data_IF_115786828545
#
_entry.id   IF_115786828545
#
_cell.length_a   1.000
_cell.length_b   1.000
_cell.length_c   1.000
_cell.angle_alpha   90.00
_cell.angle_beta   90.00
_cell.angle_gamma   90.00
#
_symmetry.space_group_name_H-M   'P 1'
#
loop_
_entity.id
_entity.type
_entity.pdbx_description
1 polymer ?
#
# COMPACT_ATOMS: atom_id res chain seq x y z
N UNK A 1 -9.76 -44.66 -11.48
CA UNK A 1 -8.72 -43.94 -12.23
C UNK A 1 -8.81 -42.00 -12.34
N UNK A 2 -9.79 -41.74 -11.50
CA UNK A 2 -10.24 -40.52 -11.34
C UNK A 2 -9.31 -40.08 -10.11
N UNK A 3 -8.61 -40.84 -9.33
CA UNK A 3 -7.72 -40.26 -7.96
C UNK A 3 -6.21 -40.49 -8.59
N UNK A 4 -5.92 -40.82 -9.70
CA UNK A 4 -4.18 -41.14 -10.48
C UNK A 4 -4.42 -39.75 -11.14
N UNK A 5 -5.96 -39.21 -11.50
CA UNK A 5 -6.03 -38.07 -12.84
C UNK A 5 -5.40 -36.71 -12.18
N UNK A 6 -6.44 -37.39 -10.39
CA UNK A 6 -6.21 -35.61 -9.87
C UNK A 6 -4.78 -35.55 -9.38
N UNK A 7 -4.03 -36.86 -9.00
CA UNK A 7 -2.48 -36.64 -8.53
C UNK A 7 -1.58 -36.19 -9.64
N UNK A 8 -2.22 -36.28 -11.19
CA UNK A 8 -1.59 -35.72 -12.17
C UNK A 8 -1.50 -34.55 -12.04
N UNK A 9 -2.67 -33.82 -12.32
CA UNK A 9 -2.95 -32.81 -12.32
C UNK A 9 -2.19 -31.47 -11.30
N UNK A 10 -2.35 -32.15 -9.59
CA UNK A 10 -1.25 -31.56 -9.18
C UNK A 10 -0.42 -31.74 -9.13
N UNK A 11 0.46 -32.65 -9.09
CA UNK A 11 2.14 -32.47 -9.61
C UNK A 11 1.88 -31.95 -10.74
N UNK A 12 1.49 -31.72 -12.06
CA UNK A 12 1.47 -30.91 -12.41
C UNK A 12 1.72 -28.96 -12.45
N UNK A 13 0.28 -29.29 -11.70
CA UNK A 13 0.65 -27.52 -11.04
C UNK A 13 1.71 -27.56 -10.01
N UNK A 14 1.90 -28.06 -9.26
CA UNK A 14 3.21 -28.15 -8.57
C UNK A 14 4.25 -27.52 -9.38
N UNK A 15 4.42 -28.36 -10.68
CA UNK A 15 5.40 -27.98 -11.72
C UNK A 15 5.41 -26.73 -12.22
N UNK A 16 4.33 -26.07 -12.04
CA UNK A 16 4.07 -24.95 -13.11
C UNK A 16 4.76 -23.42 -11.82
N UNK A 17 5.41 -22.83 -12.39
CA UNK A 17 5.99 -21.42 -11.34
C UNK A 17 4.56 -20.26 -11.13
N UNK A 18 4.01 -20.81 -12.09
CA UNK A 18 2.61 -19.49 -11.80
C UNK A 18 1.15 -20.68 -11.55
N UNK A 19 1.27 -21.32 -11.13
CA UNK A 19 -0.08 -22.87 -10.73
C UNK A 19 -0.68 -22.28 -9.88
N UNK A 20 -1.71 -22.79 -9.26
CA UNK A 20 -2.24 -22.29 -8.09
C UNK A 20 -1.57 -22.07 -6.95
N UNK A 21 -0.97 -23.53 -6.55
CA UNK A 21 -0.44 -23.97 -5.75
C UNK A 21 0.83 -22.67 -5.26
N UNK A 22 1.32 -21.94 -6.37
CA UNK A 22 2.73 -21.08 -6.37
C UNK A 22 2.24 -20.35 -5.51
N UNK A 23 1.28 -19.46 -6.27
CA UNK A 23 0.52 -18.35 -5.47
C UNK A 23 -0.02 -18.01 -4.13
N UNK A 24 -0.42 -19.44 -3.82
CA UNK A 24 -0.33 -19.70 -1.91
C UNK A 24 1.00 -19.64 -1.42
N UNK A 25 2.14 -20.56 -1.83
CA UNK A 25 3.43 -20.55 -1.28
C UNK A 25 4.03 -19.11 -1.15
N UNK A 26 3.60 -18.14 -1.84
CA UNK A 26 4.09 -16.94 -1.97
C UNK A 26 3.54 -16.08 -0.70
N UNK A 27 2.39 -16.40 -0.87
CA UNK A 27 1.16 -15.74 0.59
C UNK A 27 1.75 -16.41 2.27
N UNK A 28 2.71 -17.55 1.66
CA UNK A 28 2.96 -18.80 3.33
C UNK A 28 4.48 -17.96 3.24
N UNK A 29 5.00 -17.40 2.72
CA UNK A 29 6.54 -16.97 3.05
C UNK A 29 6.30 -15.86 4.05
N UNK A 30 7.15 -16.54 4.74
CA UNK A 30 7.42 -15.51 6.36
C UNK A 30 8.38 -14.01 6.26
N UNK A 31 7.29 -13.14 5.62
CA UNK A 31 8.01 -11.67 5.57
C UNK A 31 7.36 -10.96 6.43
N UNK A 32 8.17 -9.95 6.76
CA UNK A 32 7.57 -8.71 7.10
C UNK A 32 6.20 -8.13 6.37
N UNK A 33 5.91 -8.31 5.40
CA UNK A 33 5.80 -7.39 4.79
C UNK A 33 3.96 -8.16 4.33
N UNK A 34 4.23 -9.28 4.83
CA UNK A 34 3.18 -10.26 4.53
C UNK A 34 2.22 -10.30 5.66
N UNK A 35 2.81 -9.96 6.58
CA UNK A 35 2.08 -9.96 8.12
C UNK A 35 2.02 -8.21 8.38
N UNK A 36 2.28 -7.65 7.41
CA UNK A 36 1.47 -5.64 7.86
C UNK A 36 -0.04 -6.69 6.61
N UNK A 37 0.34 -6.83 5.82
CA UNK A 37 -0.33 -7.24 4.42
C UNK A 37 -1.82 -7.95 4.90
N UNK A 38 -1.94 -8.75 5.70
CA UNK A 38 -3.02 -9.52 5.96
C UNK A 38 -4.04 -9.02 7.29
N UNK A 39 -2.85 -8.00 8.61
CA UNK A 39 -4.01 -6.93 9.30
C UNK A 39 -4.36 -5.46 8.42
N UNK A 40 -3.78 -5.18 7.61
CA UNK A 40 -4.28 -4.29 6.42
C UNK A 40 -5.63 -4.51 5.75
N UNK A 41 -5.47 -5.85 5.05
CA UNK A 41 -6.48 -5.97 4.22
C UNK A 41 -7.82 -6.13 4.85
N UNK A 42 -7.58 -6.56 6.64
CA UNK A 42 -9.13 -6.86 7.19
C UNK A 42 -9.33 -5.61 7.15
N UNK A 43 -9.30 -4.40 7.38
CA UNK A 43 -9.71 -3.26 7.50
C UNK A 43 -9.75 -2.30 6.70
N UNK A 44 -9.03 -2.53 5.85
CA UNK A 44 -9.09 -1.52 4.48
C UNK A 44 -10.26 -1.17 3.65
N UNK A 45 -10.56 0.25 3.39
CA UNK A 45 -12.07 0.32 2.64
C UNK A 45 -11.68 -0.02 1.40
N UNK A 46 -12.57 -0.68 0.94
CA UNK A 46 -12.86 -0.93 -0.36
C UNK A 46 -12.15 -0.48 -1.82
N UNK A 47 -12.18 0.90 -1.72
CA UNK A 47 -11.14 2.02 -2.13
C UNK A 47 -9.72 1.51 -2.50
N UNK A 48 -9.32 0.78 -1.49
CA UNK A 48 -7.76 0.34 -1.61
C UNK A 48 -7.41 -1.15 -1.64
N UNK A 49 -6.45 -0.54 -2.71
CA UNK A 49 -5.31 -1.90 -3.18
C UNK A 49 -4.13 -2.04 -2.29
N UNK A 50 -3.76 -2.89 -1.24
CA UNK A 50 -2.32 -2.96 -0.83
C UNK A 50 -1.86 -4.50 -1.54
N UNK A 51 -0.81 -4.75 -1.74
CA UNK A 51 -0.13 -6.05 -2.16
C UNK A 51 1.56 -5.74 -1.87
N UNK A 52 2.21 -6.78 -1.60
CA UNK A 52 3.95 -7.04 -1.34
C UNK A 52 4.36 -7.52 -2.66
N UNK A 53 5.06 -5.96 -3.02
CA UNK A 53 6.56 -6.57 -3.55
C UNK A 53 7.53 -6.98 -3.19
N UNK A 54 7.67 -8.49 -3.15
CA UNK A 54 8.47 -8.86 -1.88
C UNK A 54 8.90 -8.33 -0.30
N UNK A 55 9.63 -7.76 0.48
CA UNK A 55 9.47 -7.28 1.39
C UNK A 55 8.76 -5.81 1.18
N UNK A 56 8.99 -5.15 0.26
CA UNK A 56 8.21 -4.18 -0.27
C UNK A 56 6.35 -4.02 -0.17
N UNK A 57 5.93 -3.02 0.96
CA UNK A 57 4.54 -2.79 0.54
C UNK A 57 4.18 -1.68 -0.28
N UNK A 58 3.10 -2.15 -1.30
CA UNK A 58 2.56 -1.18 -1.58
C UNK A 58 1.00 -1.32 -1.96
N UNK A 59 0.36 0.13 -1.64
CA UNK A 59 -0.42 0.53 -1.13
C UNK A 59 -1.07 1.60 -2.43
N UNK A 60 -2.13 1.47 -3.50
CA UNK A 60 -3.03 1.70 -4.38
C UNK A 60 -4.31 2.31 -3.14
N UNK A 61 -4.51 3.51 -3.64
CA UNK A 61 -5.61 4.56 -3.51
C UNK A 61 -6.44 5.19 -3.96
N UNK A 62 -7.72 4.60 -4.48
CA UNK A 62 -8.33 5.58 -5.50
C UNK A 62 -8.91 6.76 -4.99
N UNK A 63 -8.71 7.60 -5.38
CA UNK A 63 -9.09 9.18 -4.74
C UNK A 63 -10.32 9.69 -5.68
N UNK A 64 -11.90 9.70 -5.29
CA UNK A 64 -12.96 9.99 -6.25
C UNK A 64 -13.15 11.80 -5.18
N UNK A 65 -12.79 12.36 -5.74
CA UNK A 65 -12.89 14.06 -5.21
C UNK A 65 -13.22 15.08 -6.59
N UNK A 66 -14.20 14.80 -7.35
CA UNK A 66 -14.73 16.03 -8.25
C UNK A 66 -14.10 17.70 -8.54
N UNK A 67 -13.20 17.83 -8.77
CA UNK A 67 -12.36 18.79 -8.73
C UNK A 67 -13.55 20.12 -9.34
N UNK A 68 -14.48 19.91 -10.08
CA UNK A 68 -16.00 20.83 -9.69
C UNK A 68 -16.08 21.65 -8.34
N UNK A 69 -15.54 21.12 -7.08
CA UNK A 69 -15.89 21.23 -6.46
C UNK A 69 -14.99 21.86 -5.64
N UNK A 70 -13.86 22.36 -6.14
CA UNK A 70 -12.47 22.68 -5.40
C UNK A 70 -12.25 24.43 -6.42
N UNK A 71 -12.84 25.36 -6.11
CA UNK A 71 -12.96 26.67 -6.51
C UNK A 71 -11.50 26.93 -7.25
N UNK A 72 -10.02 26.71 -6.71
CA UNK A 72 -8.92 26.73 -6.79
C UNK A 72 -7.89 25.95 -6.95
N UNK A 73 -7.39 25.50 -8.21
CA UNK A 73 -6.33 24.21 -8.40
C UNK A 73 -5.28 24.22 -7.67
N UNK A 74 -4.77 25.35 -6.85
CA UNK A 74 -3.94 24.93 -5.30
C UNK A 74 -4.33 24.59 -4.44
N UNK A 75 -5.70 24.86 -4.11
CA UNK A 75 -6.46 23.62 -3.24
C UNK A 75 -6.63 22.62 -3.44
N UNK A 76 -6.52 22.08 -4.53
CA UNK A 76 -6.66 20.49 -4.97
C UNK A 76 -5.43 19.76 -4.81
N UNK A 77 -4.34 20.54 -4.47
CA UNK A 77 -2.98 20.14 -4.24
C UNK A 77 -3.25 19.43 -3.16
N UNK A 78 -3.24 20.62 -2.19
CA UNK A 78 -3.27 20.37 -0.83
C UNK A 78 -4.00 19.83 -0.28
N UNK A 79 -5.00 19.57 -0.65
CA UNK A 79 -6.18 18.34 -0.49
C UNK A 79 -5.51 16.73 -0.47
N UNK A 80 -5.38 16.44 -1.77
CA UNK A 80 -4.34 15.04 -2.17
C UNK A 80 -2.90 15.57 -1.29
N UNK A 81 -2.59 16.34 -0.87
CA UNK A 81 -0.67 15.63 -0.24
C UNK A 81 -1.53 16.10 1.64
N UNK A 82 -2.91 16.32 1.88
CA UNK A 82 -3.03 16.05 3.41
C UNK A 82 -4.16 14.49 3.31
N UNK A 83 -4.72 14.03 2.08
CA UNK A 83 -5.20 12.79 2.22
C UNK A 83 -3.99 11.78 1.97
N UNK A 84 -3.26 11.86 1.29
CA UNK A 84 -1.75 10.87 1.34
C UNK A 84 -1.64 11.23 3.03
N UNK A 85 -1.13 12.23 3.83
CA UNK A 85 -0.86 12.13 5.21
C UNK A 85 -1.98 11.38 5.76
N UNK A 86 -3.03 11.85 5.98
CA UNK A 86 -3.70 11.09 6.37
C UNK A 86 -4.09 9.49 6.14
N UNK A 87 -3.40 9.22 5.11
CA UNK A 87 -3.67 7.82 4.28
C UNK A 87 -2.25 6.94 5.23
N UNK A 88 -0.97 7.76 5.25
CA UNK A 88 -0.02 6.99 6.14
C UNK A 88 0.06 7.10 7.23
N UNK A 89 -1.13 7.95 8.03
CA UNK A 89 -0.95 7.62 9.38
C UNK A 89 -2.29 6.57 9.76
N UNK A 90 -3.12 6.19 8.90
CA UNK A 90 -4.46 4.84 8.72
C UNK A 90 -3.70 3.96 8.54
N UNK A 91 -2.48 3.77 7.67
CA UNK A 91 -1.82 2.46 7.44
C UNK A 91 -1.11 1.60 8.40
N UNK A 92 -0.48 3.16 9.07
CA UNK A 92 0.48 3.43 10.34
C UNK A 92 -0.27 2.70 11.19
N UNK A 93 -1.39 3.33 11.98
CA UNK A 93 -2.18 2.30 12.66
C UNK A 93 -3.08 1.15 12.45
N UNK A 94 -3.26 0.40 11.22
CA UNK A 94 -3.86 -0.75 11.10
C UNK A 94 -2.86 -1.63 10.56
N UNK A 95 -1.37 -1.04 10.56
CA UNK A 95 -0.31 -1.74 10.69
C UNK A 95 0.28 -2.26 12.04
N UNK A 96 1.07 -3.63 12.35
CA UNK A 96 1.87 -4.02 13.63
C UNK A 96 2.74 -3.04 13.46
N UNK A 97 3.80 -2.41 14.48
CA UNK A 97 4.76 -1.70 14.15
C UNK A 97 5.77 -2.47 14.09
N UNK A 98 5.99 -3.57 14.52
CA UNK A 98 7.58 -4.50 14.57
C UNK A 98 7.30 -4.50 13.21
N UNK A 99 6.29 -5.02 12.42
CA UNK A 99 6.36 -5.68 11.35
C UNK A 99 6.72 -4.56 10.13
N UNK A 100 5.92 -3.41 10.23
CA UNK A 100 6.10 -2.41 9.43
C UNK A 100 7.85 -1.54 9.81
N UNK A 101 8.11 -1.67 10.75
CA UNK A 101 9.90 -1.05 10.96
C UNK A 101 11.00 -2.33 9.91
N UNK A 102 10.30 -2.98 10.15
CA UNK A 102 11.04 -4.60 9.11
C UNK A 102 10.59 -4.50 8.11
N UNK A 103 9.66 -3.58 7.32
CA UNK A 103 9.36 -3.68 5.72
C UNK A 103 10.26 -2.77 5.70
N UNK A 104 11.05 -2.67 4.17
CA UNK A 104 12.03 -2.55 3.38
C UNK A 104 11.43 -1.08 2.57
N UNK A 105 10.72 -1.08 2.08
CA UNK A 105 9.59 0.36 1.39
C UNK A 105 8.19 -0.12 1.63
N UNK A 106 7.59 1.50 1.92
CA UNK A 106 6.14 1.53 1.76
C UNK A 106 5.84 2.77 0.44
N UNK A 107 5.10 2.28 -0.19
CA UNK A 107 5.02 2.34 -1.73
C UNK A 107 3.39 3.30 -1.34
N UNK A 108 3.14 4.43 -1.66
CA UNK A 108 1.52 4.79 -1.85
C UNK A 108 1.29 5.26 -2.78
N UNK A 109 0.46 5.01 -3.53
CA UNK A 109 -0.03 5.73 -4.84
C UNK A 109 -1.65 6.30 -4.69
N UNK A 110 -1.44 7.30 -4.95
CA UNK A 110 -3.03 7.88 -4.56
C UNK A 110 -3.31 8.38 -6.02
N UNK A 111 -4.44 7.90 -6.77
CA UNK A 111 -4.72 8.04 -8.06
C UNK A 111 -5.93 8.10 -8.44
N UNK A 112 -5.87 9.56 -8.61
CA UNK A 112 -6.84 10.62 -9.40
C UNK A 112 -7.04 11.05 -11.03
N UNK A 113 -8.31 10.98 -11.23
CA UNK A 113 -7.86 11.10 -12.61
C UNK A 113 -7.38 12.22 -13.86
N UNK A 114 -7.05 13.00 -12.59
CA UNK A 114 -5.68 14.37 -13.66
C UNK A 114 -4.41 14.14 -13.09
N UNK A 115 -3.96 13.44 -11.88
CA UNK A 115 -3.18 13.82 -10.86
C UNK A 115 -2.98 12.72 -10.11
N UNK A 116 -1.80 11.80 -10.07
CA UNK A 116 -1.34 10.22 -9.72
C UNK A 116 0.03 10.83 -8.81
N UNK A 117 -0.13 10.87 -7.25
CA UNK A 117 0.75 10.94 -6.25
C UNK A 117 1.33 9.73 -5.76
N UNK A 118 3.07 9.39 -6.43
CA UNK A 118 3.57 8.44 -5.71
C UNK A 118 3.95 8.81 -4.58
N UNK A 119 4.19 8.74 -3.36
CA UNK A 119 4.66 8.12 -2.48
C UNK A 119 5.68 7.44 -2.07
N UNK A 120 6.96 7.50 -1.43
CA UNK A 120 7.83 6.84 -0.84
C UNK A 120 8.33 6.46 -0.17
N UNK A 121 8.07 5.92 1.30
CA UNK A 121 9.09 5.83 2.40
C UNK A 121 9.37 4.87 2.96
N UNK A 122 10.66 4.87 4.42
CA UNK A 122 10.76 3.70 4.65
C UNK A 122 10.14 2.71 5.63
N UNK A 123 9.88 1.54 5.98
CA UNK A 123 8.92 0.93 6.79
C UNK A 123 8.74 1.49 8.41
N UNK A 124 10.05 1.84 8.74
CA UNK A 124 10.73 2.47 10.09
C UNK A 124 10.13 3.94 10.46
N UNK A 125 10.24 4.61 9.67
CA UNK A 125 9.02 6.12 8.91
C UNK A 125 8.09 6.32 8.91
N UNK A 126 7.05 5.25 8.54
CA UNK A 126 6.15 5.11 8.38
C UNK A 126 5.28 4.68 10.11
N UNK A 127 5.99 3.76 10.58
CA UNK A 127 5.88 3.02 11.88
C UNK A 127 5.62 3.94 12.69
N UNK A 128 6.26 5.41 12.77
CA UNK A 128 6.10 6.73 13.28
C UNK A 128 5.45 7.41 13.55
N UNK A 129 3.97 7.12 11.95
CA UNK A 129 2.93 7.97 12.27
C UNK A 129 2.10 7.44 13.19
N UNK A 130 2.63 6.18 14.19
CA UNK A 130 1.23 5.90 15.09
C UNK A 130 1.48 6.79 15.84
N UNK A 131 2.36 7.40 16.54
CA UNK A 131 3.18 7.70 17.69
C UNK A 131 2.51 9.40 17.86
N UNK A 132 2.88 9.89 16.20
CA UNK A 132 2.05 11.11 16.08
C UNK A 132 0.77 11.68 16.17
N UNK A 133 0.42 12.18 17.18
CA UNK A 133 -1.03 13.25 17.25
C UNK A 133 -0.95 14.43 16.89
N UNK A 134 0.32 15.58 16.54
CA UNK A 134 -0.39 16.69 16.25
C UNK A 134 0.05 17.01 14.40
N UNK A 135 -1.01 17.36 13.74
CA UNK A 135 -0.83 18.09 12.91
C UNK A 135 0.43 18.54 12.14
N UNK A 136 1.12 19.76 13.13
CA UNK A 136 2.53 19.91 12.85
C UNK A 136 3.48 18.84 12.24
N UNK A 137 3.63 18.37 13.90
CA UNK A 137 4.44 17.12 13.81
C UNK A 137 4.27 16.01 12.49
N UNK A 138 3.40 15.67 12.28
CA UNK A 138 2.96 14.79 11.27
C UNK A 138 3.78 15.28 9.74
N UNK A 139 2.89 16.68 9.69
CA UNK A 139 3.48 17.60 8.43
C UNK A 139 4.98 17.28 8.38
N UNK A 140 5.93 17.69 9.58
CA UNK A 140 7.29 17.87 9.77
C UNK A 140 7.81 16.86 8.92
N UNK A 141 7.74 15.60 9.71
CA UNK A 141 7.77 14.04 9.37
C UNK A 141 7.73 13.70 7.93
N UNK A 142 6.85 14.07 7.61
CA UNK A 142 6.37 13.45 6.13
C UNK A 142 7.19 14.69 5.35
N UNK A 143 7.79 15.70 5.38
CA UNK A 143 8.32 16.44 4.58
C UNK A 143 9.63 15.70 4.70
N UNK A 144 9.94 15.37 5.85
CA UNK A 144 11.20 14.89 6.14
C UNK A 144 12.06 13.42 5.84
N UNK A 145 10.43 12.70 5.23
CA UNK A 145 10.82 11.09 5.22
C UNK A 145 9.86 10.64 4.18
N UNK A 146 9.06 10.93 3.67
CA UNK A 146 8.54 10.58 2.10
C UNK A 146 8.89 11.29 1.28
N UNK A 147 9.55 11.01 0.41
CA UNK A 147 9.63 11.17 -1.67
C UNK A 147 8.41 11.22 -1.82
N UNK A 148 8.34 12.14 -2.75
CA UNK A 148 7.09 12.01 -3.24
C UNK A 148 7.63 13.00 -4.85
N UNK A 149 6.66 11.44 -5.69
CA UNK A 149 7.06 11.55 -7.13
C UNK A 149 5.12 12.27 -7.91
N UNK A 150 5.11 13.44 -8.30
CA UNK A 150 4.05 13.66 -9.46
C UNK A 150 3.77 13.53 -10.68
N UNK A 151 3.12 12.61 -10.66
CA UNK A 151 2.85 12.26 -12.26
C UNK A 151 1.10 12.59 -12.84
N UNK A 152 1.64 13.74 -14.06
CA UNK A 152 -0.03 13.84 -14.26
C UNK A 152 -0.64 12.45 -15.05
N UNK A 153 -1.64 12.48 -14.48
CA UNK A 153 -2.76 11.11 -15.64
C UNK A 153 -2.58 11.06 -16.73
N UNK A 154 -1.87 10.19 -17.38
CA UNK A 154 -1.81 10.05 -18.50
C UNK A 154 -3.50 9.49 -18.98
N UNK A 155 -3.86 10.59 -19.83
CA UNK A 155 -5.46 10.38 -20.44
C UNK A 155 -5.38 9.03 -21.71
#
# INVERSE_FOLDING_TARGET
>A
MIGILMMFIFLWDLNRKNGWTAKRNEKLKARSCNAVLVKVEKRLAANWKAYCEQNSLAVEVDFTLDKAKLKDPNNFKRVMYRELANNLVLLAKLSPSDNLERTDYVRVRLKHKDLTINALSQGRHVAKFQTLTTPEMIAQHLQATVTVQEVPAQK
#
